data_IF_371719326294
#
_entry.id   IF_371719326294
#
_cell.length_a   1.000
_cell.length_b   1.000
_cell.length_c   1.000
_cell.angle_alpha   90.00
_cell.angle_beta   90.00
_cell.angle_gamma   90.00
#
_symmetry.space_group_name_H-M   'P 1'
#
loop_
_entity.id
_entity.type
_entity.pdbx_description
1 polymer ?
#
# COMPACT_ATOMS: atom_id res chain seq x y z
N UNK A 1 -49.02 -14.03 -14.67
CA UNK A 1 -47.85 -14.10 -13.86
C UNK A 1 -46.86 -13.48 -14.81
N UNK A 2 -45.54 -13.35 -14.23
CA UNK A 2 -44.80 -11.97 -14.71
C UNK A 2 -44.09 -12.37 -15.72
N UNK A 3 -44.15 -11.19 -16.83
CA UNK A 3 -43.16 -10.78 -17.67
C UNK A 3 -42.10 -10.30 -17.65
N UNK A 4 -41.31 -11.06 -17.58
CA UNK A 4 -39.95 -10.81 -17.25
C UNK A 4 -38.99 -10.42 -18.33
N UNK A 5 -39.23 -9.00 -18.72
CA UNK A 5 -38.76 -8.38 -20.13
C UNK A 5 -37.35 -8.53 -20.01
N UNK A 6 -37.07 -8.99 -21.56
CA UNK A 6 -35.45 -9.08 -21.48
C UNK A 6 -34.65 -7.81 -21.04
N UNK A 7 -33.65 -7.75 -20.60
CA UNK A 7 -32.81 -6.48 -19.91
C UNK A 7 -32.05 -6.23 -21.24
N UNK A 8 -32.12 -5.51 -21.77
CA UNK A 8 -31.74 -5.17 -23.48
C UNK A 8 -30.44 -4.66 -22.67
N UNK A 9 -29.23 -5.29 -22.20
CA UNK A 9 -28.01 -4.64 -22.03
C UNK A 9 -27.17 -3.79 -23.35
N UNK A 10 -27.79 -2.45 -22.94
CA UNK A 10 -26.98 -1.57 -24.11
C UNK A 10 -25.61 -1.22 -24.32
N UNK A 11 -24.85 -1.76 -25.20
CA UNK A 11 -23.53 -1.10 -25.11
C UNK A 11 -22.60 -0.04 -24.52
N UNK A 12 -24.00 1.11 -24.32
CA UNK A 12 -23.80 2.23 -24.23
C UNK A 12 -23.30 2.13 -22.28
N UNK A 13 -24.17 1.42 -21.08
CA UNK A 13 -23.71 0.82 -20.50
C UNK A 13 -22.64 0.64 -19.98
N UNK A 14 -22.21 -0.72 -20.53
CA UNK A 14 -20.75 -1.31 -20.68
C UNK A 14 -19.89 -0.50 -20.68
N UNK A 15 -19.79 0.75 -21.40
CA UNK A 15 -19.22 2.05 -21.46
C UNK A 15 -18.68 2.58 -20.57
N UNK A 16 -20.10 3.12 -20.14
CA UNK A 16 -20.21 3.61 -18.87
C UNK A 16 -19.51 3.28 -17.45
N UNK A 17 -19.44 1.93 -17.51
CA UNK A 17 -18.51 1.01 -16.34
C UNK A 17 -17.42 1.43 -16.68
N UNK A 18 -16.88 0.55 -17.88
CA UNK A 18 -15.62 0.95 -18.41
C UNK A 18 -14.83 2.64 -17.24
N UNK A 19 -15.69 3.59 -18.21
CA UNK A 19 -15.18 5.07 -17.76
C UNK A 19 -14.87 4.91 -16.67
N UNK A 20 -16.57 4.81 -15.61
CA UNK A 20 -15.98 4.60 -14.30
C UNK A 20 -15.30 4.23 -13.72
N UNK A 21 -14.91 2.87 -13.86
CA UNK A 21 -13.50 1.63 -13.49
C UNK A 21 -12.22 2.79 -13.46
N UNK A 22 -12.19 3.10 -15.13
CA UNK A 22 -11.19 4.06 -15.24
C UNK A 22 -10.84 5.28 -14.74
N UNK A 23 -12.01 6.28 -13.94
CA UNK A 23 -11.67 7.12 -13.13
C UNK A 23 -11.66 6.80 -11.64
N UNK A 24 -12.00 5.93 -11.10
CA UNK A 24 -11.85 5.20 -9.84
C UNK A 24 -10.31 4.91 -9.68
N UNK A 25 -9.56 4.76 -11.01
CA UNK A 25 -7.75 4.63 -10.55
C UNK A 25 -7.07 5.92 -11.14
N UNK A 26 -8.09 7.01 -10.85
CA UNK A 26 -7.44 8.17 -10.77
C UNK A 26 -7.34 8.79 -9.64
N UNK A 27 -6.99 7.86 -8.51
CA UNK A 27 -6.58 8.49 -7.28
C UNK A 27 -5.44 9.43 -7.71
N UNK A 28 -5.45 10.55 -6.82
CA UNK A 28 -4.90 11.95 -7.71
C UNK A 28 -3.57 12.25 -7.06
N UNK A 29 -2.32 12.87 -7.26
CA UNK A 29 -1.50 13.55 -6.35
C UNK A 29 -0.44 12.64 -6.00
N UNK A 30 0.35 12.86 -7.20
CA UNK A 30 2.27 12.53 -6.97
C UNK A 30 2.87 13.08 -6.04
N UNK A 31 2.26 12.30 -4.83
CA UNK A 31 3.71 11.52 -3.79
C UNK A 31 3.43 9.96 -4.45
N UNK A 32 5.08 10.12 -4.87
CA UNK A 32 5.18 8.27 -4.74
C UNK A 32 5.61 7.92 -3.61
N UNK A 33 4.65 6.84 -3.36
CA UNK A 33 4.57 6.16 -2.12
C UNK A 33 5.23 5.07 -2.71
N UNK A 34 6.61 4.80 -1.92
CA UNK A 34 7.62 3.61 -2.40
C UNK A 34 7.31 2.70 -0.75
N UNK A 35 7.41 1.55 -1.13
CA UNK A 35 7.45 0.85 0.20
C UNK A 35 8.83 -0.37 0.00
N UNK A 36 9.30 -0.68 0.70
CA UNK A 36 10.79 -1.09 0.98
C UNK A 36 9.99 -2.16 1.71
N UNK A 37 10.66 -3.33 2.00
CA UNK A 37 10.54 -4.36 2.69
C UNK A 37 12.40 -4.48 2.99
N UNK A 38 12.48 -5.44 3.97
CA UNK A 38 13.80 -5.79 4.34
C UNK A 38 13.75 -6.57 5.96
N UNK A 39 14.78 -7.27 6.08
CA UNK A 39 14.59 -8.38 7.28
C UNK A 39 15.43 -7.39 8.63
N UNK A 40 14.64 -7.51 9.07
CA UNK A 40 14.73 -6.55 10.86
C UNK A 40 16.13 -6.76 11.24
N UNK A 41 16.98 -5.69 11.42
CA UNK A 41 18.04 -5.78 11.77
C UNK A 41 18.06 -5.55 13.73
N UNK A 42 18.03 -6.47 14.30
CA UNK A 42 18.22 -6.83 15.54
C UNK A 42 19.69 -5.86 16.20
N UNK A 43 20.78 -5.33 15.36
CA UNK A 43 21.68 -4.65 15.96
C UNK A 43 21.06 -3.06 15.92
N UNK A 44 20.19 -2.80 15.67
CA UNK A 44 19.70 -1.74 15.57
C UNK A 44 18.77 -1.17 16.97
N UNK A 45 19.19 -0.42 17.99
CA UNK A 45 18.54 -0.08 19.32
C UNK A 45 17.14 -0.31 19.00
N UNK A 46 16.69 -0.54 20.33
CA UNK A 46 14.81 -0.57 20.33
C UNK A 46 14.36 -1.64 21.57
N UNK A 47 13.09 -1.21 22.21
CA UNK A 47 12.93 -2.07 23.33
C UNK A 47 12.22 -3.31 22.80
N UNK A 48 11.40 -3.48 21.24
CA UNK A 48 10.94 -4.32 20.97
C UNK A 48 11.07 -4.22 18.93
N UNK A 49 10.52 -5.11 18.35
CA UNK A 49 10.64 -5.35 17.11
C UNK A 49 10.07 -4.31 16.00
N UNK A 50 8.90 -4.13 17.10
CA UNK A 50 8.26 -2.47 16.13
C UNK A 50 9.42 -1.41 16.41
N UNK A 51 9.87 -1.20 17.65
CA UNK A 51 10.67 0.00 17.74
C UNK A 51 11.81 0.08 16.55
N UNK A 52 12.38 -1.11 16.64
CA UNK A 52 13.52 -1.65 15.56
C UNK A 52 13.11 -1.37 14.10
N UNK A 53 12.11 -1.44 13.87
CA UNK A 53 11.49 -1.02 12.98
C UNK A 53 11.42 0.38 12.59
N UNK A 54 10.91 0.90 13.20
CA UNK A 54 10.64 2.31 13.09
C UNK A 54 12.19 2.85 13.43
N UNK A 55 12.75 2.51 13.74
CA UNK A 55 14.54 2.87 13.78
C UNK A 55 15.08 2.65 12.73
N UNK A 56 14.87 1.60 12.25
CA UNK A 56 15.53 1.05 11.00
C UNK A 56 14.59 1.62 9.80
N UNK A 57 13.84 2.01 9.66
CA UNK A 57 12.81 2.74 8.48
C UNK A 57 13.45 4.06 8.69
N UNK A 58 13.36 5.05 9.77
CA UNK A 58 14.29 6.48 10.09
C UNK A 58 15.06 6.34 9.65
N UNK A 59 15.92 5.83 9.82
CA UNK A 59 17.73 5.52 9.76
C UNK A 59 17.82 5.77 8.11
N UNK A 60 16.96 4.86 7.13
CA UNK A 60 17.28 4.10 6.07
C UNK A 60 16.41 5.56 5.13
N UNK A 61 15.17 5.52 5.14
CA UNK A 61 14.84 6.87 4.71
C UNK A 61 14.28 8.17 5.55
N UNK A 62 14.81 8.24 6.80
CA UNK A 62 14.83 9.25 7.74
C UNK A 62 15.16 11.25 6.77
N UNK A 63 14.97 11.11 5.74
CA UNK A 63 15.01 12.32 4.71
C UNK A 63 13.52 12.16 3.60
N UNK A 64 12.51 11.04 4.31
CA UNK A 64 11.54 11.29 3.67
C UNK A 64 10.58 11.08 4.55
N UNK A 65 9.20 11.19 4.07
CA UNK A 65 8.05 11.54 4.63
C UNK A 65 7.52 9.89 5.40
N UNK A 66 7.79 9.35 6.34
CA UNK A 66 7.65 7.90 6.59
C UNK A 66 5.75 8.00 6.78
N UNK A 67 4.78 7.07 5.89
CA UNK A 67 3.90 6.92 6.11
C UNK A 67 3.30 6.10 7.19
N UNK A 68 3.91 4.54 6.65
CA UNK A 68 3.53 3.65 7.69
C UNK A 68 4.98 2.88 7.99
N UNK A 69 5.12 1.77 8.98
CA UNK A 69 6.20 1.13 9.06
C UNK A 69 5.69 -0.49 10.15
N UNK A 70 5.66 -1.22 9.51
CA UNK A 70 4.83 -2.68 10.36
C UNK A 70 5.94 -3.69 10.00
N UNK A 71 5.68 -4.88 11.11
CA UNK A 71 6.58 -5.99 11.45
C UNK A 71 5.76 -6.87 11.25
N UNK A 72 6.64 -7.81 9.79
CA UNK A 72 5.54 -9.14 9.43
C UNK A 72 6.44 -9.72 9.96
N UNK A 73 5.70 -11.14 10.83
CA UNK A 73 6.18 -11.94 11.75
C UNK A 73 6.29 -13.22 10.71
N UNK A 74 6.96 -13.65 10.43
CA UNK A 74 7.67 -14.60 9.33
C UNK A 74 7.80 -15.85 10.83
N UNK A 75 6.78 -16.81 10.14
CA UNK A 75 7.15 -18.30 11.60
C UNK A 75 8.57 -19.00 11.45
N UNK A 76 8.76 -19.32 9.99
CA UNK A 76 10.22 -19.80 9.54
C UNK A 76 11.58 -18.91 8.90
N UNK A 77 10.88 -17.60 8.95
CA UNK A 77 12.00 -16.83 8.19
C UNK A 77 12.37 -15.73 9.52
N UNK A 78 13.45 -14.99 9.50
CA UNK A 78 13.13 -13.65 9.76
C UNK A 78 12.27 -12.46 9.66
N UNK A 79 12.02 -12.01 10.79
CA UNK A 79 10.78 -11.02 11.27
C UNK A 79 11.79 -10.14 10.03
N UNK A 80 10.44 -9.18 8.99
CA UNK A 80 10.81 -8.37 8.11
C UNK A 80 9.85 -6.94 8.45
N UNK A 81 11.17 -5.61 7.95
CA UNK A 81 10.31 -4.68 8.10
C UNK A 81 10.31 -4.41 7.19
N UNK A 82 8.48 -3.77 7.10
CA UNK A 82 7.96 -3.32 5.66
C UNK A 82 7.98 -1.46 5.96
N UNK A 83 8.69 -0.66 5.35
CA UNK A 83 8.75 0.60 5.53
C UNK A 83 7.91 1.39 4.21
N UNK A 84 7.13 2.17 4.18
CA UNK A 84 6.37 3.36 3.46
C UNK A 84 6.71 4.63 3.79
N UNK A 85 7.27 5.29 2.97
CA UNK A 85 7.58 6.60 2.69
C UNK A 85 7.11 7.57 1.39
N UNK A 86 7.19 8.14 1.47
CA UNK A 86 7.00 9.45 0.30
C UNK A 86 7.78 10.55 -0.17
N UNK A 87 8.56 10.44 -0.99
CA UNK A 87 9.69 11.66 -1.76
C UNK A 87 9.12 12.71 -1.32
N UNK A 88 9.40 13.48 -0.45
CA UNK A 88 8.61 14.66 0.09
C UNK A 88 9.16 15.57 -0.66
N UNK A 89 8.42 16.54 -1.23
CA UNK A 89 8.35 17.71 -1.94
C UNK A 89 9.21 18.53 -1.65
#
# INVERSE_FOLDING_TARGET
MAKTSPLRFSPLFLGLLCVLIISMNSEGVSAVVRCSTGDLDYSISGSGPQDICDNQCRRNFGGYTIISHDVEFFVFKANTCACCYEDGA
#
